data_IF_401398340573
#
_entry.id   IF_401398340573
#
_cell.length_a   1.000
_cell.length_b   1.000
_cell.length_c   1.000
_cell.angle_alpha   90.00
_cell.angle_beta   90.00
_cell.angle_gamma   90.00
#
_symmetry.space_group_name_H-M   'P 1'
#
loop_
_entity.id
_entity.type
_entity.pdbx_description
1 polymer ?
#
# COMPACT_ATOMS: atom_id res chain seq x y z
N UNK A 1 14.29 -32.56 -14.32
CA UNK A 1 13.92 -34.11 -14.04
C UNK A 1 12.84 -34.78 -15.00
N UNK A 2 12.92 -34.50 -16.25
CA UNK A 2 11.94 -35.34 -17.22
C UNK A 2 13.03 -35.22 -18.75
N UNK A 3 14.18 -35.73 -18.34
CA UNK A 3 15.04 -35.78 -19.83
C UNK A 3 15.01 -37.47 -19.74
N UNK A 4 14.68 -38.17 -19.47
CA UNK A 4 14.46 -39.76 -19.71
C UNK A 4 12.94 -40.59 -20.15
N UNK A 5 12.53 -40.22 -21.50
CA UNK A 5 11.24 -40.77 -21.95
C UNK A 5 11.70 -41.60 -23.61
N UNK A 6 12.14 -42.73 -23.03
CA UNK A 6 13.04 -43.36 -24.60
C UNK A 6 11.57 -43.85 -25.06
N UNK A 7 11.50 -43.50 -26.06
CA UNK A 7 10.22 -44.08 -26.88
C UNK A 7 10.63 -44.66 -28.16
N UNK A 8 10.32 -45.69 -28.40
CA UNK A 8 10.74 -46.83 -29.28
C UNK A 8 10.01 -46.42 -31.09
N UNK A 9 9.76 -46.83 -32.21
CA UNK A 9 9.68 -45.82 -33.29
C UNK A 9 8.47 -46.83 -33.64
N UNK A 10 7.19 -45.76 -34.15
CA UNK A 10 5.89 -46.49 -35.22
C UNK A 10 5.60 -44.95 -35.56
N UNK A 11 5.92 -45.03 -37.27
CA UNK A 11 5.23 -44.11 -38.00
C UNK A 11 5.55 -42.51 -37.75
N UNK A 12 5.39 -41.95 -39.34
CA UNK A 12 5.82 -40.47 -39.06
C UNK A 12 5.20 -39.69 -37.88
N UNK A 13 4.01 -39.45 -37.50
CA UNK A 13 3.75 -38.76 -36.16
C UNK A 13 4.65 -39.05 -35.14
N UNK A 14 5.03 -40.32 -34.52
CA UNK A 14 5.94 -39.92 -33.36
C UNK A 14 7.48 -39.29 -33.11
N UNK A 15 7.79 -39.53 -34.88
CA UNK A 15 8.37 -38.61 -35.46
C UNK A 15 8.79 -36.97 -35.30
N UNK A 16 7.50 -36.60 -35.78
CA UNK A 16 7.43 -35.17 -35.35
C UNK A 16 6.88 -34.46 -33.92
N UNK A 17 6.31 -35.61 -33.07
CA UNK A 17 6.46 -35.42 -31.61
C UNK A 17 7.77 -35.47 -31.47
N UNK A 18 8.74 -36.32 -31.58
CA UNK A 18 9.88 -35.97 -31.11
C UNK A 18 10.63 -35.06 -31.29
N UNK A 19 10.30 -34.23 -32.55
CA UNK A 19 11.21 -33.31 -33.52
C UNK A 19 10.45 -31.99 -32.20
N UNK A 20 9.28 -31.77 -32.30
CA UNK A 20 8.51 -30.88 -31.31
C UNK A 20 9.48 -30.73 -29.81
N UNK A 21 9.55 -32.08 -29.02
CA UNK A 21 9.72 -32.19 -27.90
C UNK A 21 11.31 -31.54 -27.82
N UNK A 22 12.24 -31.86 -28.55
CA UNK A 22 13.29 -31.39 -29.06
C UNK A 22 13.64 -29.97 -29.01
N UNK A 23 12.71 -29.20 -30.05
CA UNK A 23 12.49 -28.10 -30.30
C UNK A 23 12.21 -27.06 -28.68
N UNK A 24 11.08 -27.74 -27.83
CA UNK A 24 10.71 -27.34 -26.93
C UNK A 24 11.92 -27.26 -25.70
N UNK A 25 12.63 -28.56 -25.69
CA UNK A 25 13.58 -28.50 -25.06
C UNK A 25 14.82 -27.80 -25.07
N UNK A 26 15.38 -27.13 -26.52
CA UNK A 26 16.11 -26.09 -26.61
C UNK A 26 15.85 -24.45 -26.68
N UNK A 27 14.22 -24.36 -26.88
CA UNK A 27 13.51 -23.40 -26.14
C UNK A 27 13.82 -23.54 -24.45
N UNK A 28 13.50 -24.25 -23.81
CA UNK A 28 13.44 -24.64 -22.33
C UNK A 28 15.45 -24.15 -22.06
N UNK A 29 16.25 -24.76 -22.68
CA UNK A 29 17.90 -24.21 -22.30
C UNK A 29 17.79 -22.73 -22.52
N UNK A 30 17.43 -22.26 -23.72
CA UNK A 30 17.58 -21.02 -23.64
C UNK A 30 16.81 -20.08 -22.69
N UNK A 31 15.64 -20.73 -22.06
CA UNK A 31 15.24 -19.64 -20.89
C UNK A 31 15.95 -19.94 -19.72
N UNK A 32 16.70 -20.75 -19.18
CA UNK A 32 17.35 -21.44 -18.56
C UNK A 32 19.13 -20.72 -18.41
N UNK A 33 19.66 -21.06 -19.15
CA UNK A 33 20.85 -20.23 -19.72
C UNK A 33 20.88 -19.06 -19.84
N UNK A 34 19.95 -17.83 -19.73
CA UNK A 34 20.14 -16.48 -19.75
C UNK A 34 19.13 -15.98 -18.77
N UNK A 35 18.95 -16.81 -17.88
CA UNK A 35 17.72 -16.32 -16.68
C UNK A 35 17.85 -15.24 -16.16
N UNK A 36 19.05 -14.18 -16.04
CA UNK A 36 19.06 -12.51 -16.02
C UNK A 36 19.17 -11.59 -16.59
N UNK A 37 19.42 -12.16 -18.26
CA UNK A 37 20.35 -11.48 -19.34
C UNK A 37 19.22 -10.93 -19.98
N UNK A 38 18.77 -11.61 -20.14
CA UNK A 38 17.05 -11.23 -21.61
C UNK A 38 15.83 -9.79 -20.71
N UNK A 39 15.77 -9.34 -21.96
CA UNK A 39 14.42 -8.71 -21.59
C UNK A 39 12.94 -9.59 -21.16
N UNK A 40 12.63 -8.69 -20.24
CA UNK A 40 11.30 -9.49 -19.71
C UNK A 40 10.11 -9.45 -20.51
N UNK A 41 9.98 -8.76 -22.00
CA UNK A 41 9.54 -9.03 -23.50
C UNK A 41 9.69 -10.84 -24.02
N UNK A 42 11.21 -10.63 -24.20
CA UNK A 42 11.82 -11.67 -25.08
C UNK A 42 11.36 -13.38 -24.23
N UNK A 43 11.48 -12.80 -22.96
CA UNK A 43 11.01 -14.35 -22.22
C UNK A 43 9.72 -14.80 -22.03
N UNK A 44 8.65 -13.45 -22.39
CA UNK A 44 7.25 -13.42 -22.49
C UNK A 44 7.36 -14.82 -23.84
N UNK A 45 7.76 -13.99 -25.11
CA UNK A 45 7.70 -14.41 -26.17
C UNK A 45 8.60 -16.12 -26.16
N UNK A 46 9.17 -16.02 -25.35
CA UNK A 46 9.74 -17.84 -25.28
C UNK A 46 8.66 -18.71 -24.69
N UNK A 47 8.04 -18.26 -23.93
CA UNK A 47 7.07 -18.65 -23.09
C UNK A 47 6.09 -19.33 -24.34
N UNK A 48 4.76 -17.88 -24.84
CA UNK A 48 4.45 -18.19 -26.08
C UNK A 48 4.67 -19.55 -27.26
N UNK A 49 5.98 -19.41 -27.70
CA UNK A 49 6.61 -20.56 -28.55
C UNK A 49 6.64 -22.07 -27.65
N UNK A 50 6.85 -22.33 -26.38
CA UNK A 50 7.13 -23.37 -26.13
C UNK A 50 5.59 -23.69 -25.64
N UNK A 51 4.67 -22.50 -25.02
CA UNK A 51 3.63 -23.44 -25.19
C UNK A 51 2.68 -24.01 -26.68
N UNK A 52 3.19 -23.11 -27.88
CA UNK A 52 2.27 -23.31 -29.43
C UNK A 52 3.29 -24.94 -29.62
N UNK A 53 4.14 -25.20 -29.46
CA UNK A 53 5.16 -26.77 -29.28
C UNK A 53 4.55 -27.49 -28.26
N UNK A 54 4.35 -27.52 -27.11
CA UNK A 54 3.73 -28.47 -26.62
C UNK A 54 2.02 -28.64 -26.65
N UNK A 55 1.48 -27.57 -27.31
CA UNK A 55 0.16 -27.56 -27.36
C UNK A 55 -0.15 -28.54 -28.55
N UNK A 56 0.98 -28.49 -30.05
CA UNK A 56 0.93 -29.15 -31.25
C UNK A 56 1.12 -30.39 -30.66
N UNK A 57 2.30 -30.60 -30.05
CA UNK A 57 2.92 -31.68 -29.55
C UNK A 57 1.24 -32.87 -29.05
N UNK A 58 0.87 -32.23 -28.00
CA UNK A 58 0.01 -32.80 -27.60
C UNK A 58 -1.72 -32.73 -28.50
N UNK A 59 -1.59 -31.94 -29.12
CA UNK A 59 -2.79 -32.25 -29.99
C UNK A 59 -2.90 -33.66 -31.11
N UNK A 60 -1.28 -33.75 -31.65
CA UNK A 60 -0.47 -35.02 -31.91
C UNK A 60 -0.78 -36.21 -30.35
N UNK A 61 -0.76 -36.19 -29.88
CA UNK A 61 -0.59 -37.64 -28.80
C UNK A 61 -1.91 -37.53 -28.84
N UNK A 62 -3.50 -36.88 -28.79
CA UNK A 62 -4.59 -37.04 -28.61
C UNK A 62 -5.43 -37.79 -30.16
N UNK A 63 -4.88 -37.03 -31.22
CA UNK A 63 -5.01 -37.85 -32.38
C UNK A 63 -4.66 -38.72 -33.01
N UNK A 64 -4.00 -39.50 -32.09
CA UNK A 64 -3.25 -41.04 -31.90
C UNK A 64 -3.68 -41.50 -31.16
N UNK A 65 -4.23 -40.77 -30.29
CA UNK A 65 -4.80 -41.81 -28.55
C UNK A 65 -6.39 -42.28 -29.82
N UNK A 66 -6.68 -41.17 -30.26
CA UNK A 66 -8.26 -41.71 -31.01
C UNK A 66 -7.97 -43.02 -31.68
N UNK A 67 -6.59 -42.65 -32.82
CA UNK A 67 -6.42 -43.24 -33.78
C UNK A 67 -6.08 -45.12 -33.14
N UNK A 68 -5.26 -45.09 -32.01
CA UNK A 68 -5.17 -46.48 -31.62
C UNK A 68 -5.69 -48.04 -31.38
N UNK A 69 -6.92 -47.72 -32.13
CA UNK A 69 -7.73 -48.91 -32.76
C UNK A 69 -8.35 -49.72 -30.85
N UNK A 70 -7.71 -50.89 -30.70
CA UNK A 70 -8.10 -51.65 -29.60
C UNK A 70 -6.53 -52.19 -28.69
N UNK A 71 -5.59 -51.62 -29.12
CA UNK A 71 -4.14 -51.84 -28.75
C UNK A 71 -3.76 -51.31 -27.13
N UNK A 72 -4.37 -51.71 -26.33
CA UNK A 72 -4.67 -51.59 -24.70
C UNK A 72 -2.99 -50.87 -24.40
N UNK A 73 -2.25 -51.64 -24.44
CA UNK A 73 -0.63 -51.08 -24.11
C UNK A 73 -0.51 -49.52 -24.88
N UNK A 74 -0.51 -49.55 -26.21
CA UNK A 74 -0.54 -47.97 -26.77
C UNK A 74 -1.49 -47.24 -26.37
N UNK A 75 -2.90 -47.06 -25.91
CA UNK A 75 -3.31 -46.56 -25.12
C UNK A 75 -2.88 -45.94 -23.56
N UNK A 76 -2.54 -47.02 -23.08
CA UNK A 76 -1.86 -46.65 -21.93
C UNK A 76 -0.46 -45.59 -21.92
N UNK A 77 0.43 -45.98 -23.01
CA UNK A 77 1.32 -45.13 -22.94
C UNK A 77 1.16 -44.09 -23.47
N UNK A 78 0.11 -43.19 -24.54
CA UNK A 78 -0.24 -42.20 -24.93
C UNK A 78 -0.90 -41.51 -24.21
N UNK A 79 -1.53 -42.37 -23.39
CA UNK A 79 -2.46 -41.54 -22.07
C UNK A 79 -1.38 -40.79 -21.02
N UNK A 80 -0.41 -42.15 -20.40
CA UNK A 80 0.28 -41.34 -19.83
C UNK A 80 1.40 -40.26 -20.91
N UNK A 81 1.64 -40.31 -21.94
CA UNK A 81 2.27 -38.66 -22.46
C UNK A 81 1.25 -37.96 -22.76
N UNK A 82 0.30 -38.09 -22.52
CA UNK A 82 -0.20 -36.90 -22.35
C UNK A 82 -0.46 -36.13 -21.18
N UNK A 83 -0.25 -37.27 -19.81
CA UNK A 83 -0.44 -36.48 -18.63
C UNK A 83 0.88 -35.80 -18.71
N UNK A 84 1.57 -36.44 -19.19
CA UNK A 84 3.41 -35.69 -18.82
C UNK A 84 3.37 -34.57 -19.44
N UNK A 85 3.10 -34.18 -20.92
CA UNK A 85 2.80 -32.85 -21.70
C UNK A 85 1.83 -31.84 -21.01
N UNK A 86 0.74 -32.42 -20.36
CA UNK A 86 0.04 -31.57 -19.67
C UNK A 86 0.49 -31.21 -18.42
N UNK A 87 1.58 -31.77 -17.26
CA UNK A 87 1.75 -31.34 -16.32
C UNK A 87 3.12 -30.30 -16.45
N UNK A 88 3.96 -30.36 -17.53
CA UNK A 88 4.81 -30.00 -18.16
C UNK A 88 3.95 -28.41 -18.38
N UNK A 89 2.70 -28.53 -18.99
CA UNK A 89 1.98 -27.38 -19.46
C UNK A 89 1.80 -26.48 -18.35
N UNK A 90 1.50 -27.28 -17.64
CA UNK A 90 0.78 -26.85 -16.35
C UNK A 90 2.19 -26.05 -15.54
N UNK A 91 3.17 -26.75 -15.45
CA UNK A 91 4.52 -25.80 -14.82
C UNK A 91 4.77 -24.59 -15.34
N UNK A 92 5.01 -24.36 -17.05
CA UNK A 92 5.41 -23.69 -17.36
C UNK A 92 4.48 -22.75 -17.31
N UNK A 93 3.39 -22.69 -17.01
CA UNK A 93 1.86 -21.93 -16.90
C UNK A 93 2.33 -21.24 -15.38
N UNK A 94 2.76 -21.72 -14.57
CA UNK A 94 2.98 -21.36 -12.94
C UNK A 94 4.50 -20.53 -13.08
N UNK A 95 5.30 -20.93 -14.18
CA UNK A 95 6.66 -20.09 -13.78
C UNK A 95 6.52 -18.79 -15.05
N UNK A 96 5.61 -18.91 -16.20
CA UNK A 96 5.13 -17.62 -16.96
C UNK A 96 4.31 -16.91 -16.07
N UNK A 97 3.43 -17.09 -15.20
CA UNK A 97 3.06 -16.17 -14.38
C UNK A 97 3.24 -16.02 -12.76
N UNK A 98 4.61 -16.38 -12.42
CA UNK A 98 5.52 -15.68 -11.58
C UNK A 98 6.71 -14.91 -12.46
N UNK A 99 6.41 -15.02 -13.56
CA UNK A 99 7.49 -13.25 -14.45
C UNK A 99 6.05 -12.69 -14.54
N UNK A 100 4.82 -12.59 -14.89
CA UNK A 100 3.99 -11.68 -14.60
C UNK A 100 3.84 -10.75 -13.29
N UNK A 101 4.12 -11.53 -12.41
CA UNK A 101 3.61 -10.96 -10.71
C UNK A 101 5.25 -10.50 -10.84
N UNK A 102 6.49 -10.68 -10.68
CA UNK A 102 7.62 -9.79 -10.83
C UNK A 102 7.64 -8.50 -11.81
N UNK A 103 6.90 -8.91 -12.82
CA UNK A 103 6.51 -6.92 -13.77
C UNK A 103 5.68 -6.55 -12.99
N UNK A 104 4.34 -6.72 -12.24
CA UNK A 104 3.62 -6.30 -11.59
C UNK A 104 4.28 -5.65 -10.45
N UNK A 105 4.78 -6.59 -9.44
CA UNK A 105 5.50 -5.69 -8.49
C UNK A 105 6.52 -5.09 -8.28
N UNK A 106 7.49 -4.92 -10.06
CA UNK A 106 8.21 -3.71 -10.11
C UNK A 106 7.56 -2.32 -10.58
N UNK A 107 6.35 -2.54 -11.06
CA UNK A 107 5.36 -1.69 -11.54
C UNK A 107 4.92 -0.90 -10.35
N UNK A 108 4.70 -1.96 -9.05
CA UNK A 108 4.04 -1.07 -8.23
C UNK A 108 4.86 -0.06 -7.43
N UNK A 109 6.06 -0.51 -7.53
CA UNK A 109 7.48 -0.35 -6.40
C UNK A 109 7.57 1.08 -7.21
N UNK A 110 7.67 1.36 -8.47
CA UNK A 110 8.14 2.57 -9.38
C UNK A 110 7.13 3.31 -9.29
N UNK A 111 7.22 4.59 -7.97
CA UNK A 111 6.40 5.75 -8.01
C UNK A 111 6.35 6.74 -9.21
N UNK A 112 5.19 7.02 -9.61
CA UNK A 112 4.68 8.02 -10.24
C UNK A 112 5.68 9.45 -11.21
N UNK A 113 6.92 8.65 -11.57
CA UNK A 113 7.48 9.84 -12.46
C UNK A 113 7.14 9.65 -13.97
N UNK A 114 6.16 8.89 -14.48
CA UNK A 114 6.10 8.78 -15.79
C UNK A 114 5.02 8.83 -15.79
N UNK A 115 4.16 10.03 -16.44
CA UNK A 115 3.04 10.87 -16.67
C UNK A 115 2.27 9.26 -17.72
N UNK A 116 2.54 8.78 -18.34
CA UNK A 116 1.91 7.78 -18.65
C UNK A 116 1.49 6.69 -18.46
N UNK A 117 2.15 5.77 -17.65
CA UNK A 117 2.34 4.34 -17.42
C UNK A 117 0.80 4.05 -16.35
N UNK A 118 0.11 3.45 -16.72
CA UNK A 118 -1.06 2.73 -16.03
C UNK A 118 -0.07 2.37 -14.39
N UNK A 119 -0.65 3.30 -13.32
CA UNK A 119 -0.53 2.63 -11.99
C UNK A 119 -1.03 1.12 -11.68
N UNK A 120 -0.27 0.37 -11.64
CA UNK A 120 -0.69 -1.26 -10.88
C UNK A 120 -1.25 -1.06 -9.48
N UNK A 121 -2.56 -1.04 -9.58
CA UNK A 121 -2.99 -1.29 -7.95
C UNK A 121 -3.01 -2.55 -7.36
N UNK A 122 -2.73 -2.81 -5.96
CA UNK A 122 -2.40 -3.94 -5.55
C UNK A 122 -3.67 -5.16 -5.64
N UNK A 123 -4.41 -5.17 -5.90
CA UNK A 123 -5.85 -5.93 -6.22
C UNK A 123 -5.29 -6.85 -8.04
N UNK A 124 -4.46 -6.33 -8.71
CA UNK A 124 -4.12 -6.45 -9.62
C UNK A 124 -3.11 -8.17 -9.36
N UNK A 125 -2.29 -7.77 -8.28
CA UNK A 125 -1.13 -8.71 -7.94
C UNK A 125 -2.16 -10.05 -7.04
N UNK A 126 -3.11 -9.38 -6.57
CA UNK A 126 -4.19 -10.08 -5.50
C UNK A 126 -4.70 -11.58 -7.02
N UNK A 127 -5.27 -10.68 -7.95
CA UNK A 127 -5.37 -11.38 -9.04
C UNK A 127 -4.40 -12.59 -9.55
N UNK A 128 -3.13 -12.20 -10.11
CA UNK A 128 -2.09 -13.18 -10.41
C UNK A 128 -1.95 -14.21 -9.60
N UNK A 129 -1.95 -13.57 -8.44
CA UNK A 129 -2.14 -15.07 -7.10
C UNK A 129 -3.24 -15.79 -7.25
N UNK A 130 -4.06 -15.01 -7.50
CA UNK A 130 -5.24 -16.38 -7.13
C UNK A 130 -5.22 -17.35 -8.61
N UNK A 131 -4.89 -16.68 -9.72
CA UNK A 131 -4.21 -17.18 -10.73
C UNK A 131 -3.48 -18.63 -10.65
N UNK A 132 -2.19 -18.16 -9.94
CA UNK A 132 -1.45 -19.23 -9.42
C UNK A 132 -1.86 -20.01 -8.66
N UNK A 133 -2.13 -20.10 -7.69
CA UNK A 133 -2.97 -20.84 -7.03
C UNK A 133 -3.97 -22.05 -7.46
N UNK A 134 -4.67 -21.30 -8.45
CA UNK A 134 -5.77 -22.15 -9.33
C UNK A 134 -4.43 -22.93 -10.39
N UNK A 135 -3.58 -22.38 -10.42
CA UNK A 135 -2.46 -23.55 -11.43
C UNK A 135 -2.10 -24.03 -10.69
N UNK A 136 -1.56 -23.97 -9.48
CA UNK A 136 -1.21 -25.32 -8.97
C UNK A 136 -1.69 -26.21 -8.20
N UNK A 137 -2.95 -25.92 -8.24
CA UNK A 137 -4.28 -27.05 -7.92
C UNK A 137 -4.17 -27.64 -8.85
N UNK A 138 -4.82 -27.38 -10.14
CA UNK A 138 -4.50 -28.18 -11.30
C UNK A 138 -3.44 -28.96 -11.24
N UNK A 139 -2.31 -28.33 -10.94
CA UNK A 139 -1.13 -29.70 -11.19
C UNK A 139 -1.36 -30.64 -10.38
N UNK A 140 -1.39 -29.93 -9.29
CA UNK A 140 -1.43 -30.95 -7.99
C UNK A 140 -2.35 -32.04 -8.57
N UNK A 141 -3.29 -31.72 -8.35
CA UNK A 141 -4.53 -33.01 -8.45
C UNK A 141 -4.51 -33.47 -10.07
N UNK A 142 -3.53 -32.88 -11.21
CA UNK A 142 -3.20 -34.08 -12.16
C UNK A 142 -2.31 -34.88 -12.13
N UNK A 143 -1.02 -34.44 -11.32
CA UNK A 143 -0.11 -35.05 -11.09
C UNK A 143 -0.59 -36.56 -9.56
N UNK A 144 -1.54 -35.95 -8.76
CA UNK A 144 -1.86 -36.73 -8.00
C UNK A 144 -3.18 -37.89 -8.68
N UNK A 145 -3.52 -37.73 -9.57
CA UNK A 145 -5.04 -38.54 -9.77
C UNK A 145 -4.61 -40.44 -10.24
N UNK A 146 -3.46 -40.12 -9.70
CA UNK A 146 -2.79 -42.13 -10.55
C UNK A 146 -3.06 -43.09 -8.97
N UNK A 147 -3.68 -43.92 -9.44
CA UNK A 147 -3.83 -44.73 -8.00
C UNK A 147 -2.17 -45.01 -7.37
N UNK A 148 -1.29 -45.60 -8.52
CA UNK A 148 0.40 -45.86 -7.96
C UNK A 148 0.97 -44.87 -8.22
N UNK A 149 0.97 -44.21 -7.49
CA UNK A 149 2.19 -42.72 -7.32
C UNK A 149 3.56 -43.69 -7.16
N UNK A 150 3.97 -42.95 -8.02
CA UNK A 150 5.91 -43.24 -8.08
C UNK A 150 6.29 -41.79 -6.65
N UNK A 151 7.44 -41.80 -6.28
CA UNK A 151 7.66 -41.37 -5.48
C UNK A 151 8.24 -40.20 -6.06
N UNK A 152 8.47 -39.93 -7.18
CA UNK A 152 9.06 -38.83 -7.61
C UNK A 152 7.64 -37.46 -7.83
N UNK A 153 6.44 -38.01 -8.34
CA UNK A 153 5.28 -37.55 -8.15
C UNK A 153 4.49 -37.16 -7.09
N UNK A 154 4.91 -37.93 -5.97
CA UNK A 154 4.50 -37.71 -4.64
C UNK A 154 5.07 -36.43 -4.44
N UNK A 155 6.82 -36.44 -4.41
CA UNK A 155 7.89 -35.45 -3.97
C UNK A 155 7.31 -33.94 -4.73
N UNK A 156 6.77 -34.15 -5.87
CA UNK A 156 6.37 -33.22 -6.71
C UNK A 156 5.19 -32.51 -6.11
N UNK A 157 4.33 -32.83 -5.98
CA UNK A 157 2.79 -32.61 -4.95
C UNK A 157 3.08 -31.90 -3.58
N UNK A 158 4.57 -32.55 -3.10
CA UNK A 158 4.61 -31.79 -1.80
C UNK A 158 5.24 -30.63 -2.44
N UNK A 159 6.41 -30.50 -3.06
CA UNK A 159 6.75 -29.31 -3.57
C UNK A 159 5.74 -27.99 -4.23
N UNK A 160 4.47 -28.68 -5.13
CA UNK A 160 3.25 -28.16 -5.08
C UNK A 160 2.83 -27.21 -3.82
N UNK A 161 2.62 -28.33 -3.01
CA UNK A 161 1.93 -27.62 -1.71
C UNK A 161 2.77 -26.61 -0.80
N UNK A 162 4.18 -26.56 -0.82
CA UNK A 162 4.94 -25.62 -0.40
C UNK A 162 4.54 -24.23 -1.58
N UNK A 163 4.52 -24.25 -2.85
CA UNK A 163 4.86 -23.41 -3.22
C UNK A 163 3.24 -22.54 -3.32
N UNK A 164 1.88 -23.37 -3.20
CA UNK A 164 0.96 -22.90 -2.87
C UNK A 164 0.92 -22.27 -1.50
N UNK A 165 1.39 -22.46 -0.43
CA UNK A 165 1.89 -21.66 0.92
C UNK A 165 2.20 -20.73 0.71
N UNK A 166 3.24 -20.59 -0.08
CA UNK A 166 4.19 -19.37 -0.10
C UNK A 166 3.08 -18.24 -0.32
N UNK A 167 2.61 -18.97 -1.90
CA UNK A 167 1.64 -17.92 -2.93
C UNK A 167 0.51 -17.15 -1.82
N UNK A 168 -0.39 -18.21 -1.08
CA UNK A 168 -0.61 -17.74 -0.39
C UNK A 168 -1.17 -16.57 0.57
N UNK A 169 0.35 -16.65 1.37
CA UNK A 169 0.85 -15.34 2.18
C UNK A 169 1.15 -14.53 1.09
N UNK A 170 1.83 -14.46 0.18
CA UNK A 170 1.83 -13.06 -0.90
C UNK A 170 0.36 -12.49 -1.35
N UNK A 171 -0.69 -13.29 -1.58
CA UNK A 171 -1.76 -13.09 -1.61
C UNK A 171 -2.05 -11.99 -0.96
N UNK A 172 -2.21 -12.59 0.61
CA UNK A 172 -2.61 -11.96 1.76
C UNK A 172 -2.01 -10.67 2.29
N UNK A 173 -0.81 -10.52 1.68
CA UNK A 173 0.06 -9.66 1.76
C UNK A 173 -0.61 -8.33 1.14
N UNK A 174 -0.77 -8.80 -0.74
CA UNK A 174 -1.48 -7.59 -1.64
C UNK A 174 -3.05 -7.46 -1.05
N UNK A 175 -3.26 -8.05 -0.34
CA UNK A 175 -4.83 -7.85 0.03
C UNK A 175 -4.64 -7.03 1.42
N UNK A 176 -4.08 -7.24 1.99
CA UNK A 176 -3.61 -6.17 2.89
C UNK A 176 -3.55 -4.60 2.38
N UNK A 177 -2.76 -4.56 1.66
CA UNK A 177 -1.71 -3.40 0.82
C UNK A 177 -3.56 -2.98 0.01
N UNK A 178 -4.04 -3.65 -0.45
CA UNK A 178 -5.33 -2.88 -0.64
C UNK A 178 -6.51 -2.40 0.22
N UNK A 179 -6.61 -3.29 1.07
CA UNK A 179 -7.59 -2.55 2.24
C UNK A 179 -6.92 -1.57 3.41
N UNK A 180 -5.38 -1.41 3.27
CA UNK A 180 -4.57 -0.15 3.39
C UNK A 180 -5.40 0.95 2.68
N UNK A 181 -4.89 0.80 1.56
CA UNK A 181 -5.28 1.86 0.47
C UNK A 181 -6.82 2.38 0.61
N UNK A 182 -7.66 1.69 0.89
CA UNK A 182 -9.61 1.67 1.43
C UNK A 182 -9.00 2.52 2.87
N UNK A 183 -8.27 2.91 3.26
CA UNK A 183 -8.40 3.03 4.98
C UNK A 183 -8.97 2.03 6.17
N UNK A 184 -9.10 0.66 5.60
CA UNK A 184 -9.71 -0.20 6.46
C UNK A 184 -8.91 -0.84 7.34
N UNK A 185 -8.28 0.07 8.18
CA UNK A 185 -6.83 -0.26 8.80
C UNK A 185 -7.08 -1.17 9.91
N UNK A 186 -8.01 -2.12 10.53
CA UNK A 186 -8.31 -3.19 11.67
C UNK A 186 -8.09 -4.52 10.71
N UNK A 187 -8.55 -4.50 9.54
CA UNK A 187 -8.42 -5.66 8.67
C UNK A 187 -7.69 -5.73 7.99
N UNK A 188 -6.88 -4.26 7.21
CA UNK A 188 -5.25 -4.63 6.98
C UNK A 188 -4.36 -5.03 7.95
N UNK A 189 -4.28 -4.54 9.49
CA UNK A 189 -3.41 -5.16 10.50
C UNK A 189 -3.60 -6.53 10.30
N UNK A 190 -4.99 -7.20 10.46
CA UNK A 190 -4.43 -8.54 10.68
C UNK A 190 -4.66 -9.20 9.80
N UNK A 191 -4.85 -8.48 8.35
CA UNK A 191 -4.44 -9.54 7.20
C UNK A 191 -2.91 -9.23 7.03
N UNK A 192 -2.22 -8.57 7.61
CA UNK A 192 -0.32 -8.63 7.47
C UNK A 192 0.07 -8.94 8.48
N UNK A 193 -0.68 -9.44 9.39
CA UNK A 193 -0.42 -10.81 10.79
C UNK A 193 -0.32 -12.19 9.81
N UNK A 194 -1.71 -12.41 9.53
CA UNK A 194 -1.85 -13.38 8.75
C UNK A 194 -1.39 -13.95 7.71
N UNK A 195 -0.60 -13.26 7.10
CA UNK A 195 0.41 -13.09 5.67
C UNK A 195 1.56 -13.71 6.34
N UNK A 196 1.82 -12.70 7.39
CA UNK A 196 3.64 -13.14 8.05
C UNK A 196 3.46 -14.44 8.78
N UNK A 197 2.22 -14.77 9.69
CA UNK A 197 2.39 -16.19 9.78
C UNK A 197 2.25 -17.20 8.88
N UNK A 198 1.67 -17.14 7.54
CA UNK A 198 1.83 -18.21 6.36
C UNK A 198 3.19 -18.34 6.06
N UNK A 199 3.43 -17.23 5.68
CA UNK A 199 5.10 -17.08 5.07
C UNK A 199 6.27 -17.84 6.00
N UNK A 200 6.22 -17.50 7.27
CA UNK A 200 6.95 -18.03 8.33
C UNK A 200 6.87 -19.47 8.36
N UNK A 201 5.53 -20.38 7.98
CA UNK A 201 5.19 -21.28 8.10
C UNK A 201 5.62 -22.52 7.14
N UNK A 202 5.51 -21.26 5.40
CA UNK A 202 6.18 -21.83 4.18
C UNK A 202 7.62 -21.90 4.71
N UNK A 203 8.31 -21.08 5.01
CA UNK A 203 9.91 -21.14 4.79
C UNK A 203 10.43 -22.72 6.22
N UNK A 204 9.51 -22.42 6.87
CA UNK A 204 9.55 -23.62 8.17
C UNK A 204 9.34 -24.93 7.35
N UNK A 205 8.41 -25.29 6.36
CA UNK A 205 8.34 -26.42 5.52
C UNK A 205 9.32 -26.21 4.74
N UNK A 206 9.66 -25.42 3.69
CA UNK A 206 10.80 -25.18 2.81
C UNK A 206 12.23 -25.96 3.39
N UNK A 207 12.29 -25.35 4.48
CA UNK A 207 13.87 -26.31 5.49
C UNK A 207 13.12 -27.53 5.93
N UNK A 208 12.22 -27.82 5.81
CA UNK A 208 12.32 -29.65 6.95
C UNK A 208 12.20 -30.49 5.47
N UNK A 209 11.80 -29.96 4.53
CA UNK A 209 11.26 -30.65 3.07
C UNK A 209 12.87 -30.77 1.99
N UNK A 210 13.88 -30.02 2.23
CA UNK A 210 15.14 -29.69 1.66
C UNK A 210 15.15 -28.96 0.51
N UNK A 211 14.11 -28.83 0.27
CA UNK A 211 13.54 -27.94 -0.96
C UNK A 211 14.03 -26.43 -1.00
N UNK A 212 15.20 -25.93 -1.18
CA UNK A 212 15.31 -24.60 -1.15
C UNK A 212 15.90 -24.22 -2.07
N UNK A 213 15.56 -23.41 -3.10
CA UNK A 213 16.35 -21.94 -3.84
C UNK A 213 16.37 -20.77 -3.03
N UNK A 214 17.77 -20.40 -2.25
CA UNK A 214 18.52 -19.51 -1.29
C UNK A 214 17.46 -18.24 -1.80
N UNK A 215 17.40 -17.98 -3.19
CA UNK A 215 16.88 -16.29 -3.63
C UNK A 215 15.26 -16.64 -3.17
N UNK A 216 14.90 -17.72 -3.27
CA UNK A 216 12.98 -17.37 -2.96
C UNK A 216 12.81 -17.46 -1.03
N UNK A 217 14.00 -18.62 -0.39
CA UNK A 217 13.89 -18.19 0.82
C UNK A 217 14.20 -16.37 1.48
N UNK A 218 15.34 -15.75 0.47
CA UNK A 218 15.62 -14.46 0.99
C UNK A 218 14.27 -13.08 0.93
N UNK A 219 13.60 -13.41 -0.74
CA UNK A 219 12.38 -12.81 -0.50
C UNK A 219 11.54 -13.13 0.08
N UNK A 220 11.34 -14.31 0.59
CA UNK A 220 9.87 -14.48 1.76
C UNK A 220 10.25 -13.83 2.92
N UNK A 221 11.54 -14.14 3.20
CA UNK A 221 11.98 -13.08 4.64
C UNK A 221 11.83 -11.75 4.59
N UNK A 222 12.23 -10.98 3.37
CA UNK A 222 12.34 -9.71 2.76
C UNK A 222 10.67 -9.60 3.20
N UNK A 223 9.57 -10.55 2.65
CA UNK A 223 7.89 -10.22 2.91
C UNK A 223 7.75 -9.96 4.07
N UNK A 224 8.35 -11.37 4.94
CA UNK A 224 8.27 -11.17 6.69
C UNK A 224 8.14 -9.58 7.12
N UNK A 225 9.35 -9.14 7.04
CA UNK A 225 9.43 -8.12 7.27
C UNK A 225 8.80 -6.57 6.98
N UNK A 226 8.73 -6.61 6.01
CA UNK A 226 7.91 -6.03 4.97
C UNK A 226 6.45 -6.50 5.68
N UNK A 227 5.99 -7.37 6.32
CA UNK A 227 4.55 -7.54 6.66
C UNK A 227 4.50 -6.84 8.10
N UNK A 228 5.99 -6.90 8.32
CA UNK A 228 6.08 -6.47 10.37
C UNK A 228 5.78 -4.92 10.37
N UNK A 229 6.61 -4.42 9.02
CA UNK A 229 6.80 -2.74 9.31
C UNK A 229 4.91 -1.91 8.77
N UNK A 230 4.75 -2.90 7.66
CA UNK A 230 3.13 -2.83 7.49
C UNK A 230 2.14 -2.61 8.68
N UNK A 231 1.94 -3.67 9.28
CA UNK A 231 1.36 -4.09 10.48
C UNK A 231 1.43 -2.80 11.41
N UNK A 232 2.92 -2.29 11.84
CA UNK A 232 2.92 -1.10 12.54
C UNK A 232 2.64 0.23 12.30
N UNK A 233 2.92 0.16 10.80
CA UNK A 233 2.40 1.54 10.19
C UNK A 233 0.65 1.39 10.27
N UNK A 234 -0.16 0.36 10.21
CA UNK A 234 -1.56 0.70 10.01
C UNK A 234 -2.30 0.94 11.34
N UNK A 235 -1.31 0.38 12.46
CA UNK A 235 -1.87 0.20 13.95
C UNK A 235 -1.40 1.32 14.04
N UNK A 236 -0.58 2.25 14.37
CA UNK A 236 0.09 3.05 14.66
C UNK A 236 -1.37 4.61 13.89
N UNK A 237 -1.35 4.02 12.84
CA UNK A 237 -1.90 4.81 11.59
C UNK A 237 -3.96 5.23 12.02
N UNK A 238 -4.00 3.66 12.65
CA UNK A 238 -5.31 3.55 13.16
C UNK A 238 -5.88 4.36 14.83
N UNK A 239 -4.67 4.18 15.39
CA UNK A 239 -4.40 4.63 16.65
C UNK A 239 -4.55 6.13 16.67
N UNK A 240 -3.79 6.87 15.77
CA UNK A 240 -3.87 8.72 15.39
C UNK A 240 -5.06 8.76 14.53
N UNK A 241 -5.95 8.13 14.09
CA UNK A 241 -7.43 8.44 13.43
C UNK A 241 -8.24 8.41 14.78
N UNK A 242 -7.98 7.22 15.22
CA UNK A 242 -9.03 7.53 16.95
C UNK A 242 -9.45 8.19 17.66
N UNK A 243 -7.51 8.40 18.07
CA UNK A 243 -7.36 9.87 18.80
C UNK A 243 -8.51 11.19 18.47
N UNK A 244 -7.65 11.42 17.51
CA UNK A 244 -8.59 13.03 16.54
C UNK A 244 -9.92 12.54 15.87
N UNK A 245 -10.46 11.66 16.01
CA UNK A 245 -11.85 11.23 16.17
C UNK A 245 -12.57 12.36 16.80
N UNK A 246 -12.31 12.30 17.95
CA UNK A 246 -13.38 13.74 18.68
C UNK A 246 -13.10 14.73 18.63
N UNK A 247 -11.41 15.33 18.01
CA UNK A 247 -11.14 16.51 17.24
C UNK A 247 -12.09 16.99 16.04
N UNK A 248 -12.07 16.06 15.35
CA UNK A 248 -12.49 15.83 13.96
C UNK A 248 -14.23 16.25 14.07
N UNK A 249 -14.90 15.56 15.13
CA UNK A 249 -16.04 15.39 15.71
C UNK A 249 -16.50 16.53 15.55
N UNK A 250 -15.91 17.36 16.59
CA UNK A 250 -16.10 18.45 17.50
C UNK A 250 -15.87 19.77 15.87
N UNK A 251 -15.26 19.55 15.08
CA UNK A 251 -14.48 20.52 14.34
C UNK A 251 -15.84 20.50 13.07
N UNK A 252 -16.72 19.04 12.87
CA UNK A 252 -17.52 19.09 12.07
C UNK A 252 -18.72 19.64 12.50
N UNK A 253 -19.19 19.45 14.03
CA UNK A 253 -20.19 19.91 14.22
C UNK A 253 -20.24 21.33 14.81
N UNK A 254 -19.10 21.89 14.86
CA UNK A 254 -19.08 23.22 15.04
C UNK A 254 -19.94 23.90 13.70
N UNK A 255 -18.96 23.29 12.51
CA UNK A 255 -19.62 23.74 10.98
C UNK A 255 -21.24 23.19 11.03
N UNK A 256 -21.27 22.76 11.46
CA UNK A 256 -22.97 22.54 11.51
C UNK A 256 -23.87 23.70 12.41
N UNK A 257 -23.64 24.84 11.79
CA UNK A 257 -25.45 25.40 12.16
C UNK A 257 -26.24 24.92 11.62
N UNK A 258 -27.33 24.51 12.66
CA UNK A 258 -28.49 24.77 12.33
C UNK A 258 -29.68 26.19 12.12
N UNK A 259 -28.97 27.21 11.91
CA UNK A 259 -29.74 28.28 11.79
C UNK A 259 -29.43 28.61 9.96
N UNK A 260 -30.47 28.76 10.01
CA UNK A 260 -30.74 28.56 8.60
C UNK A 260 -29.72 30.13 7.56
N UNK A 261 -29.27 29.74 6.83
CA UNK A 261 -28.69 31.09 5.85
C UNK A 261 -28.24 32.13 6.54
N UNK A 262 -27.30 31.97 7.57
CA UNK A 262 -26.43 33.63 7.74
C UNK A 262 -25.20 33.14 7.45
N UNK A 263 -24.53 34.10 6.68
CA UNK A 263 -23.45 34.45 5.78
C UNK A 263 -21.96 33.61 6.34
N UNK A 264 -21.66 33.05 5.70
CA UNK A 264 -20.35 32.80 6.12
C UNK A 264 -19.56 34.24 6.87
N UNK A 265 -19.38 34.20 8.29
CA UNK A 265 -18.59 35.08 9.17
C UNK A 265 -17.20 34.92 8.63
N UNK A 266 -16.89 36.13 8.11
CA UNK A 266 -15.72 36.45 7.44
C UNK A 266 -14.83 35.82 8.33
N UNK A 267 -14.33 34.56 8.78
CA UNK A 267 -13.02 34.70 9.36
C UNK A 267 -11.76 35.76 9.34
N UNK A 268 -11.59 36.43 10.33
CA UNK A 268 -10.35 37.66 10.31
C UNK A 268 -9.12 36.78 10.29
N UNK A 269 -8.07 36.94 10.42
CA UNK A 269 -6.69 36.65 10.18
C UNK A 269 -6.31 36.84 11.71
N UNK A 270 -6.77 37.87 12.28
CA UNK A 270 -6.41 38.19 14.23
C UNK A 270 -7.07 36.56 14.68
N UNK A 271 -8.03 36.19 14.35
CA UNK A 271 -8.74 35.04 15.06
C UNK A 271 -7.70 33.77 14.65
N UNK A 272 -6.73 33.72 13.70
CA UNK A 272 -5.79 32.57 13.66
C UNK A 272 -4.69 32.49 13.50
N UNK A 273 -3.93 33.25 14.26
CA UNK A 273 -2.40 33.59 14.60
C UNK A 273 -1.81 32.48 14.70
N UNK A 274 -1.95 31.04 15.45
CA UNK A 274 -1.81 30.18 15.34
C UNK A 274 -1.51 29.56 13.90
N UNK A 275 -2.17 29.69 12.72
CA UNK A 275 -1.85 29.34 11.59
C UNK A 275 -1.71 29.98 10.35
N UNK A 276 -0.70 29.68 9.73
CA UNK A 276 -0.29 30.66 8.63
C UNK A 276 -1.42 29.96 7.29
N UNK A 277 -1.60 31.38 7.39
CA UNK A 277 -3.21 32.05 6.05
C UNK A 277 -2.39 32.75 5.31
N UNK A 278 -2.16 31.83 3.80
CA UNK A 278 -1.19 32.87 2.44
C UNK A 278 -2.42 33.99 2.76
N UNK A 279 -1.80 35.42 2.64
CA UNK A 279 -2.68 36.46 1.88
C UNK A 279 -2.72 36.51 0.81
N UNK A 280 -2.64 35.82 -0.48
CA UNK A 280 -2.61 35.87 -1.72
C UNK A 280 -4.61 34.68 -2.07
N UNK A 281 -4.24 33.84 -0.94
CA UNK A 281 -5.58 33.14 -1.26
C UNK A 281 -4.95 32.29 -1.95
N UNK A 282 -6.07 30.64 -2.05
CA UNK A 282 -5.57 29.80 -2.86
C UNK A 282 -6.15 30.21 -4.76
N UNK A 283 -5.31 30.31 -5.77
CA UNK A 283 -5.49 30.78 -6.90
C UNK A 283 -6.68 30.47 -7.71
N UNK A 284 -7.64 30.06 -7.05
CA UNK A 284 -9.36 30.14 -7.54
C UNK A 284 -10.00 31.52 -6.40
N UNK A 285 -9.41 32.02 -5.81
CA UNK A 285 -10.01 33.13 -4.65
C UNK A 285 -9.67 34.04 -5.24
N UNK A 286 -10.93 35.30 -5.70
CA UNK A 286 -10.30 36.39 -6.38
C UNK A 286 -10.42 37.80 -5.36
N UNK A 287 -10.79 37.06 -4.07
CA UNK A 287 -11.05 38.09 -2.58
C UNK A 287 -10.22 38.49 -1.97
N UNK A 288 -9.85 39.86 -1.66
CA UNK A 288 -8.97 40.11 -0.82
C UNK A 288 -9.17 39.36 0.90
N UNK A 289 -7.94 39.11 1.46
CA UNK A 289 -8.34 38.47 3.01
C UNK A 289 -8.75 39.47 3.84
N UNK A 290 -9.63 39.20 4.51
CA UNK A 290 -10.38 40.35 5.96
C UNK A 290 -9.33 40.10 7.37
N UNK A 291 -8.25 41.58 7.56
CA UNK A 291 -7.16 41.20 8.08
C UNK A 291 -7.94 41.12 9.75
N UNK A 292 -9.05 42.17 9.58
CA UNK A 292 -9.91 42.22 10.90
C UNK A 292 -10.78 42.92 10.64
N UNK A 293 -11.81 43.09 12.00
CA UNK A 293 -13.38 43.79 11.41
C UNK A 293 -13.08 45.06 11.61
N UNK A 294 -13.81 46.18 10.97
CA UNK A 294 -13.88 47.37 10.54
C UNK A 294 -15.40 48.00 10.06
N UNK A 295 -15.66 48.56 10.96
CA UNK A 295 -15.33 49.53 11.99
C UNK A 295 -14.42 48.60 12.88
N UNK A 296 -13.78 48.67 14.01
CA UNK A 296 -13.56 47.70 15.49
C UNK A 296 -14.73 47.83 15.99
N UNK A 297 -15.20 47.02 17.19
CA UNK A 297 -16.24 46.48 17.67
C UNK A 297 -15.50 48.03 19.10
N UNK A 298 -17.17 48.53 19.18
CA UNK A 298 -16.90 49.14 20.37
C UNK A 298 -16.87 48.75 21.98
N UNK A 299 -15.24 49.09 22.23
CA UNK A 299 -14.64 47.98 23.70
C UNK A 299 -15.71 49.75 24.95
N UNK A 300 -16.04 49.31 25.99
CA UNK A 300 -16.02 49.79 27.01
C UNK A 300 -14.15 50.40 27.53
N UNK A 301 -13.97 51.28 27.10
CA UNK A 301 -12.39 51.87 28.33
C UNK A 301 -13.07 52.50 29.34
N UNK A 302 -12.32 52.13 30.50
CA UNK A 302 -12.28 52.21 32.08
C UNK A 302 -11.99 53.80 31.94
N UNK A 303 -12.55 54.50 31.98
CA UNK A 303 -11.85 56.04 32.32
C UNK A 303 -11.22 56.53 33.62
N UNK A 304 -10.37 57.57 33.35
CA UNK A 304 -9.52 57.79 34.21
C UNK A 304 -10.12 58.12 35.53
N UNK A 305 -9.72 57.77 37.05
CA UNK A 305 -10.39 57.96 38.02
C UNK A 305 -9.94 59.54 38.14
N UNK A 306 -11.41 60.20 38.47
CA UNK A 306 -11.72 62.13 38.49
C UNK A 306 -10.64 62.04 39.70
N UNK A 307 -9.33 62.48 39.60
CA UNK A 307 -8.47 63.08 40.51
C UNK A 307 -8.78 64.98 40.63
N UNK A 308 -9.32 64.89 41.58
CA UNK A 308 -9.33 66.76 42.39
C UNK A 308 -8.70 67.30 42.93
N UNK A 309 -7.28 68.16 42.18
CA UNK A 309 -6.57 68.43 43.37
C UNK A 309 -7.02 69.77 43.93
N UNK A 310 -7.47 69.32 45.04
CA UNK A 310 -8.29 70.11 46.60
C UNK A 310 -6.65 71.12 47.42
N UNK A 311 -5.70 70.42 46.75
CA UNK A 311 -4.47 71.66 47.50
C UNK A 311 -4.50 73.07 47.18
N UNK A 312 -5.04 72.88 45.76
CA UNK A 312 -5.27 74.56 45.58
C UNK A 312 -6.18 75.42 46.24
N UNK A 313 -7.43 74.99 46.74
CA UNK A 313 -7.57 75.35 47.54
C UNK A 313 -7.57 75.88 49.02
N UNK A 314 -6.21 75.62 49.52
CA UNK A 314 -5.74 75.80 50.77
C UNK A 314 -4.38 76.76 50.15
N UNK A 315 -4.30 77.17 49.06
CA UNK A 315 -3.37 78.22 48.58
C UNK A 315 -3.96 79.66 49.36
N UNK A 316 -3.47 79.87 50.72
CA UNK A 316 -4.18 81.36 51.29
C UNK A 316 -2.91 82.16 51.24
N UNK A 317 -3.07 83.41 51.71
CA UNK A 317 -1.91 84.61 52.03
C UNK A 317 -1.53 84.24 53.12
N UNK A 318 -0.16 84.58 53.55
CA UNK A 318 0.11 84.69 54.75
C UNK A 318 -0.09 85.64 55.93
N UNK A 319 -0.48 85.48 56.86
CA UNK A 319 -0.47 86.92 57.62
C UNK A 319 0.04 87.87 57.31
N UNK A 320 -0.15 88.84 57.39
CA UNK A 320 0.18 90.03 57.20
C UNK A 320 0.41 90.78 58.65
N UNK A 321 -0.08 90.21 59.74
CA UNK A 321 0.23 91.03 61.11
C UNK A 321 1.07 91.61 61.50
N UNK A 322 2.52 90.72 61.48
CA UNK A 322 3.66 91.15 61.61
C UNK A 322 4.38 91.97 60.61
N UNK A 323 4.11 92.51 59.27
CA UNK A 323 4.37 93.07 58.44
C UNK A 323 3.41 94.25 58.64
N UNK A 324 2.13 94.77 59.15
CA UNK A 324 1.70 96.17 59.48
C UNK A 324 2.39 96.18 60.77
N UNK A 325 2.80 98.02 60.55
CA UNK A 325 3.63 98.60 61.11
C UNK A 325 2.18 98.92 62.74
N UNK A 326 2.91 98.15 63.39
CA UNK A 326 2.24 98.48 64.76
C UNK A 326 1.71 100.21 64.93
N UNK A 327 0.60 100.66 65.09
CA UNK A 327 0.06 101.95 65.77
C UNK A 327 0.96 101.83 67.13
N UNK A 328 2.11 102.43 67.26
CA UNK A 328 2.10 102.97 68.53
C UNK A 328 1.10 104.08 68.74
N UNK A 329 0.05 103.94 69.39
CA UNK A 329 -0.63 105.17 70.15
C UNK A 329 0.11 105.35 71.16
N UNK A 330 0.91 106.68 71.05
CA UNK A 330 1.52 107.48 71.58
C UNK A 330 0.60 107.89 72.45
N UNK A 331 1.58 107.86 74.48
CA UNK A 331 0.87 108.45 74.87
C UNK A 331 0.24 109.93 75.66
N UNK A 332 0.13 111.06 74.03
CA UNK A 332 -0.06 111.92 73.78
C UNK A 332 -1.35 112.19 73.46
N UNK A 333 -2.24 111.17 72.95
CA UNK A 333 -3.97 111.67 72.10
C UNK A 333 -4.88 111.45 73.14
N UNK A 334 -4.89 111.89 74.82
CA UNK A 334 -5.41 112.30 75.83
C UNK A 334 -4.92 113.77 76.27
N UNK A 335 -4.52 114.56 75.29
CA UNK A 335 -4.17 116.14 76.10
C UNK A 335 -5.29 117.16 74.92
N UNK A 336 -5.65 117.00 73.83
CA UNK A 336 -5.71 117.46 72.93
C UNK A 336 -7.01 116.53 71.53
N UNK A 337 -7.84 116.91 72.17
CA UNK A 337 -9.25 116.23 71.17
C UNK A 337 -10.37 115.41 72.18
#
# INVERSE_FOLDING_TARGET
MIDSFSICPFGGTIISCGLLECVARELEKDLQGSADSLPVEKRLSIFDKIFAAYHEARSSIRSDLVSAGNAESVKDDLSGLDKAVSAVLGQRTIERNQLLVKIAKSKLVRRHDEKNEKVTKPEELVRLYDLLLQNIADLSDLVSSGRDRRQEEVTFAEECSLKSLAFRGERCFYLAKSYSLAGKRAEAYVLYCHARSLIEDAIQKFHTANISDPKLIEELKTLIEECRANSCIEHATGIIEEVKAPENLSKKISNMSLTGAEKKSAKYLLQSLNNYESAVGDSNIKTAPHIEAFPPAFQAIPRNPIVLDIAFNFIDFPSLENRMKKDRKGFISRLWG
#
